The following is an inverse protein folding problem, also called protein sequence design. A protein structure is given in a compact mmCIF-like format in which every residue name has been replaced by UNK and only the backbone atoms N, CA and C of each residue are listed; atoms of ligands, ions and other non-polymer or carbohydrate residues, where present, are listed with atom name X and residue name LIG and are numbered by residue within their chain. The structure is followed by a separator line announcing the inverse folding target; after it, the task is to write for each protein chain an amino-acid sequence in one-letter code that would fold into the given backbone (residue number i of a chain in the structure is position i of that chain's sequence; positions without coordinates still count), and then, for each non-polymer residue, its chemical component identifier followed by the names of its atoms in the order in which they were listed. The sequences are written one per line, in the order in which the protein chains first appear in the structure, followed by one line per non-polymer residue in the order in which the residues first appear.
data_IF_508140630001
#
_entry.id   IF_508140630001
#
_cell.length_a   1.000
_cell.length_b   1.000
_cell.length_c   1.000
_cell.angle_alpha   90.00
_cell.angle_beta   90.00
_cell.angle_gamma   90.00
#
_symmetry.space_group_name_H-M   'P 1'
#
loop_
_entity.id
_entity.type
_entity.pdbx_description
1 polymer ?
#
# COMPACT_ATOMS: atom_id res chain seq x y z
N UNK A 1 22.78 -0.88 0.52
CA UNK A 1 21.37 -2.13 0.68
C UNK A 1 20.73 -1.91 1.66
N UNK A 2 21.32 -1.70 2.87
CA UNK A 2 20.04 -1.43 4.05
C UNK A 2 19.32 -0.31 4.26
N UNK A 3 19.38 0.87 3.28
CA UNK A 3 18.82 1.70 3.17
C UNK A 3 17.35 1.85 2.27
N UNK A 4 17.80 0.48 1.54
CA UNK A 4 16.38 0.58 0.23
C UNK A 4 15.80 0.75 0.28
N UNK A 5 15.27 -0.80 0.95
CA UNK A 5 13.87 -1.06 1.41
C UNK A 5 13.25 -0.13 2.26
N UNK A 6 13.48 0.28 3.47
CA UNK A 6 12.51 1.32 4.29
C UNK A 6 12.67 2.77 2.88
N UNK A 7 13.22 2.88 1.80
CA UNK A 7 13.37 3.95 0.97
C UNK A 7 12.59 3.39 0.42
N UNK A 8 12.65 2.85 -0.33
CA UNK A 8 10.95 1.89 -1.47
C UNK A 8 9.80 2.07 -0.34
N UNK A 9 9.54 1.21 0.78
CA UNK A 9 8.49 1.53 1.19
C UNK A 9 7.95 2.36 1.43
N UNK A 10 8.65 3.06 2.48
CA UNK A 10 8.33 5.01 2.09
C UNK A 10 7.73 5.53 0.90
N UNK A 11 8.59 5.48 -0.21
CA UNK A 11 8.23 5.91 -1.36
C UNK A 11 6.69 5.61 -1.67
N UNK A 12 6.52 4.12 -1.87
CA UNK A 12 5.75 3.48 -2.11
C UNK A 12 4.03 4.00 -1.59
N UNK A 13 4.74 4.22 0.38
CA UNK A 13 3.50 4.46 0.84
C UNK A 13 3.24 5.90 0.97
N UNK A 14 4.14 6.64 0.30
CA UNK A 14 3.58 8.43 0.11
C UNK A 14 2.55 8.24 -1.29
N UNK A 15 3.49 7.55 -2.47
CA UNK A 15 2.30 7.26 -3.43
C UNK A 15 0.80 6.82 -3.24
N UNK A 16 0.64 5.49 -2.19
CA UNK A 16 -0.56 5.28 -2.07
C UNK A 16 -1.52 5.87 -1.05
N UNK A 17 -0.89 6.77 -0.05
CA UNK A 17 -1.17 7.75 0.75
C UNK A 17 -2.03 8.91 -0.14
N UNK A 18 -1.50 9.34 -1.36
CA UNK A 18 -2.05 10.62 -2.26
C UNK A 18 -3.07 9.70 -3.02
N UNK A 19 -3.43 8.39 -2.87
CA UNK A 19 -4.16 7.93 -4.05
C UNK A 19 -6.08 8.75 -3.65
N UNK A 20 -7.45 8.41 -4.29
CA UNK A 20 -8.24 8.54 -3.61
C UNK A 20 -8.84 7.62 -2.93
N UNK A 21 -9.63 8.01 -2.62
CA UNK A 21 -10.72 7.22 -1.84
C UNK A 21 -10.94 5.97 -2.02
N UNK A 22 -11.59 6.48 -3.68
CA UNK A 22 -12.13 4.91 -4.69
C UNK A 22 -10.90 3.50 -4.97
N UNK A 23 -9.34 4.26 -4.57
CA UNK A 23 -8.74 3.08 -4.90
C UNK A 23 -8.92 2.14 -3.51
N UNK A 24 -9.11 2.74 -2.35
CA UNK A 24 -9.08 2.33 -0.74
C UNK A 24 -10.47 1.59 -0.74
N UNK A 25 -11.91 1.24 -1.63
CA UNK A 25 -13.06 1.27 -1.45
C UNK A 25 -12.55 -0.29 -2.21
N UNK A 26 -12.01 -0.36 -3.27
CA UNK A 26 -11.77 -1.21 -4.24
C UNK A 26 -10.99 -2.21 -3.95
N UNK A 27 -10.01 -1.68 -2.45
CA UNK A 27 -9.24 -2.77 -2.13
C UNK A 27 -8.81 -2.74 -0.79
N UNK A 28 -8.97 -4.20 0.27
CA UNK A 28 -8.07 -3.74 1.46
C UNK A 28 -7.47 -3.82 2.03
N UNK A 29 -7.21 -3.07 3.36
CA UNK A 29 -5.68 -2.41 3.84
C UNK A 29 -4.73 -3.39 3.72
N UNK A 30 -4.79 -4.70 4.45
CA UNK A 30 -4.24 -6.02 4.46
C UNK A 30 -3.31 -6.01 3.11
N UNK A 31 -4.02 -5.92 1.99
CA UNK A 31 -3.88 -6.42 0.68
C UNK A 31 -2.66 -5.56 -0.46
N UNK A 32 -2.84 -4.32 0.29
CA UNK A 32 -2.01 -2.90 0.13
C UNK A 32 -0.65 -2.72 0.54
N UNK A 33 -0.86 -3.29 1.74
CA UNK A 33 0.09 -3.28 2.83
C UNK A 33 0.97 -4.29 2.36
N UNK A 34 0.57 -5.41 2.23
CA UNK A 34 1.45 -6.70 1.78
C UNK A 34 1.80 -6.06 0.78
N UNK A 35 1.65 -6.15 -0.65
CA UNK A 35 2.04 -5.64 -1.50
C UNK A 35 2.86 -4.46 -1.55
N UNK A 36 3.04 -3.21 -0.84
CA UNK A 36 4.30 -2.62 -0.23
C UNK A 36 5.13 -3.16 -0.02
N UNK A 37 5.39 -4.42 1.08
CA UNK A 37 6.48 -4.79 1.45
C UNK A 37 6.86 -5.69 0.60
N UNK A 38 6.04 -6.53 -0.02
CA UNK A 38 6.72 -7.41 -0.93
C UNK A 38 7.24 -6.34 -2.48
N UNK A 39 6.83 -5.69 -3.00
CA UNK A 39 7.22 -5.14 -3.75
C UNK A 39 8.90 -3.99 -3.23
N UNK A 40 8.54 -3.84 -1.92
CA UNK A 40 9.62 -2.94 -1.38
C UNK A 40 11.25 -4.19 -1.19
N UNK A 41 10.72 -5.58 -1.22
CA UNK A 41 11.48 -6.62 -0.88
C UNK A 41 12.30 -6.60 -2.21
N UNK A 42 11.29 -6.96 -3.17
CA UNK A 42 11.71 -7.51 -4.61
C UNK A 42 12.75 -6.33 -5.21
N UNK A 43 12.28 -4.94 -4.55
CA UNK A 43 13.21 -3.80 -5.34
C UNK A 43 14.83 -3.66 -4.96
N UNK A 44 14.67 -4.20 -3.34
CA UNK A 44 15.87 -4.16 -2.56
C UNK A 44 16.83 -5.72 -3.12
N UNK A 45 16.29 -6.51 -3.72
CA UNK A 45 16.63 -7.90 -3.89
C UNK A 45 17.45 -7.84 -5.27
N UNK A 46 16.60 -7.20 -5.91
CA UNK A 46 16.92 -7.04 -7.04
C UNK A 46 18.41 -6.13 -7.13
N UNK A 47 18.58 -4.80 -6.61
CA UNK A 47 19.51 -4.11 -6.15
C UNK A 47 20.75 -4.87 -6.16
N UNK A 48 20.58 -5.62 -4.96
CA UNK A 48 21.56 -6.61 -4.20
C UNK A 48 21.97 -7.41 -5.17
N UNK A 49 21.11 -8.18 -5.93
CA UNK A 49 20.92 -9.01 -6.77
C UNK A 49 21.93 -8.75 -8.51
N UNK A 50 21.58 -7.28 -8.30
CA UNK A 50 22.84 -6.62 -9.63
C UNK A 50 23.84 -6.27 -9.06
N UNK A 51 23.72 -5.60 -8.46
CA UNK A 51 25.09 -4.67 -7.90
C UNK A 51 26.51 -6.51 -7.49
N UNK A 52 26.00 -7.26 -6.57
CA UNK A 52 27.03 -8.62 -6.68
C UNK A 52 26.96 -9.37 -7.94
N UNK A 53 25.95 -9.62 -7.97
CA UNK A 53 26.08 -11.03 -9.06
C UNK A 53 26.49 -10.38 -10.56
N UNK A 54 25.58 -9.69 -11.27
CA UNK A 54 26.14 -9.40 -12.44
C UNK A 54 27.00 -8.45 -12.13
N UNK A 55 28.10 -7.90 -11.45
CA UNK A 55 29.32 -6.95 -11.53
C UNK A 55 30.15 -8.20 -11.54
N UNK A 56 29.85 -8.83 -10.44
CA UNK A 56 31.01 -9.90 -10.19
C UNK A 56 31.46 -10.88 -11.34
N UNK A 57 30.08 -11.49 -11.72
CA UNK A 57 30.09 -12.34 -12.99
C UNK A 57 30.76 -11.82 -13.89
N UNK A 58 30.55 -10.81 -14.21
CA UNK A 58 31.24 -10.16 -15.56
C UNK A 58 32.94 -9.69 -15.48
N UNK A 59 33.01 -9.63 -14.27
CA UNK A 59 34.51 -9.62 -14.12
C UNK A 59 35.51 -10.60 -13.89
N UNK A 60 34.76 -12.12 -13.53
CA UNK A 60 35.24 -13.28 -13.61
C UNK A 60 35.40 -13.81 -14.70
N UNK A 61 34.05 -13.56 -15.41
CA UNK A 61 34.20 -14.12 -17.62
C UNK A 61 34.96 -13.59 -17.49
N UNK A 62 35.48 -11.95 -18.20
CA UNK A 62 36.31 -11.02 -18.26
C UNK A 62 37.89 -11.53 -18.26
N UNK A 63 38.28 -11.81 -17.26
CA UNK A 63 39.27 -12.20 -16.76
C UNK A 63 39.48 -14.08 -17.40
N UNK A 64 38.97 -14.49 -16.83
CA UNK A 64 38.86 -15.91 -17.73
C UNK A 64 38.73 -15.83 -19.08
N UNK A 65 38.14 -15.30 -19.71
CA UNK A 65 38.35 -15.14 -21.39
C UNK A 65 39.38 -14.59 -21.74
N UNK A 66 40.68 -13.68 -20.86
CA UNK A 66 41.74 -12.50 -20.82
C UNK A 66 42.81 -14.23 -20.62
N UNK A 67 42.60 -14.49 -19.86
CA UNK A 67 43.51 -16.09 -19.27
C UNK A 67 43.44 -16.66 -20.03
N UNK A 68 42.74 -17.50 -20.42
CA UNK A 68 42.29 -18.30 -21.64
C UNK A 68 42.94 -18.08 -23.02
N UNK A 69 42.93 -16.43 -23.42
CA UNK A 69 43.18 -16.09 -24.69
C UNK A 69 44.72 -16.40 -24.73
N UNK A 70 45.46 -16.08 -23.62
CA UNK A 70 46.65 -16.14 -23.53
C UNK A 70 47.68 -17.18 -23.66
N UNK A 71 46.84 -18.41 -23.10
CA UNK A 71 47.25 -20.15 -23.74
C UNK A 71 47.19 -20.20 -24.95
N UNK A 72 45.56 -20.09 -25.66
CA UNK A 72 45.47 -20.05 -27.25
C UNK A 72 44.08 -19.20 -27.49
N UNK A 73 44.13 -18.81 -28.56
CA UNK A 73 42.93 -18.57 -28.98
C UNK A 73 41.44 -19.10 -29.05
N UNK A 74 41.78 -20.02 -29.62
CA UNK A 74 40.90 -21.73 -29.87
C UNK A 74 39.93 -21.28 -28.84
N UNK A 75 40.92 -21.70 -27.63
CA UNK A 75 40.50 -21.63 -26.32
C UNK A 75 39.03 -20.63 -25.68
N UNK A 76 39.91 -19.42 -26.22
CA UNK A 76 38.78 -18.51 -25.73
C UNK A 76 37.51 -18.26 -26.33
N UNK A 77 37.66 -18.87 -27.96
CA UNK A 77 36.62 -19.03 -28.61
C UNK A 77 35.66 -20.19 -28.27
N UNK A 78 36.32 -21.15 -27.97
CA UNK A 78 35.37 -22.31 -27.10
C UNK A 78 34.79 -21.57 -25.95
N UNK A 79 35.14 -20.87 -25.14
CA UNK A 79 34.51 -20.32 -23.70
C UNK A 79 33.27 -19.07 -24.11
N UNK A 80 33.74 -18.03 -25.54
CA UNK A 80 32.80 -17.39 -26.29
C UNK A 80 31.30 -18.20 -26.84
N UNK A 81 31.53 -19.01 -27.02
CA UNK A 81 30.82 -20.27 -27.77
C UNK A 81 29.93 -20.37 -26.67
N UNK A 82 30.47 -21.34 -25.70
CA UNK A 82 29.88 -21.73 -24.80
C UNK A 82 29.09 -20.42 -24.02
N UNK A 83 29.46 -18.96 -23.44
CA UNK A 83 28.61 -18.29 -23.05
C UNK A 83 27.44 -17.58 -24.06
N UNK A 84 27.89 -17.23 -25.11
CA UNK A 84 26.32 -17.47 -26.20
C UNK A 84 25.31 -18.53 -25.78
N UNK A 85 26.10 -19.91 -25.92
CA UNK A 85 24.96 -21.16 -25.72
C UNK A 85 24.10 -20.85 -24.32
N UNK A 86 25.28 -20.20 -23.03
CA UNK A 86 24.29 -20.27 -21.69
C UNK A 86 23.47 -18.99 -21.30
N UNK A 87 23.99 -18.01 -22.93
CA UNK A 87 22.86 -16.61 -22.67
C UNK A 87 21.76 -17.15 -23.59
N UNK A 88 21.26 -17.76 -24.53
CA UNK A 88 20.41 -18.09 -25.15
C UNK A 88 19.20 -19.24 -24.25
N UNK A 89 19.81 -19.94 -23.52
CA UNK A 89 19.33 -20.59 -22.68
C UNK A 89 18.78 -20.08 -21.65
N UNK A 90 19.32 -18.82 -21.35
CA UNK A 90 18.69 -17.79 -19.83
C UNK A 90 17.62 -17.02 -21.10
N UNK A 91 17.78 -16.29 -21.87
CA UNK A 91 17.09 -16.22 -22.52
C UNK A 91 15.75 -16.89 -22.93
N UNK A 92 15.16 -17.53 -23.26
CA UNK A 92 14.93 -18.95 -23.35
C UNK A 92 13.76 -19.29 -22.00
N UNK A 93 14.47 -19.27 -20.97
CA UNK A 93 13.78 -19.09 -19.66
C UNK A 93 13.41 -18.23 -18.87
N UNK A 94 14.22 -16.96 -19.08
CA UNK A 94 13.14 -15.78 -18.25
C UNK A 94 11.78 -15.25 -18.53
N UNK A 95 11.55 -14.88 -19.63
CA UNK A 95 10.36 -14.60 -19.92
C UNK A 95 9.33 -15.46 -19.11
N UNK A 96 9.39 -16.88 -19.66
CA UNK A 96 8.52 -17.76 -18.67
C UNK A 96 8.77 -17.96 -17.40
N UNK A 97 9.56 -17.93 -16.56
CA UNK A 97 9.75 -17.33 -15.19
C UNK A 97 9.59 -16.62 -14.79
N UNK A 98 9.23 -14.77 -15.58
CA UNK A 98 9.01 -13.93 -15.07
C UNK A 98 7.32 -13.93 -14.88
N UNK A 99 6.39 -13.88 -16.22
CA UNK A 99 5.45 -14.72 -15.67
C UNK A 99 4.58 -15.94 -14.38
N UNK A 100 5.33 -16.96 -14.09
CA UNK A 100 5.34 -17.66 -13.38
C UNK A 100 5.60 -16.93 -11.97
N UNK A 101 6.26 -16.36 -12.40
CA UNK A 101 6.82 -15.50 -10.64
C UNK A 101 5.53 -14.16 -10.37
N UNK A 102 5.19 -13.64 -11.54
CA UNK A 102 3.80 -12.50 -11.61
C UNK A 102 2.77 -13.70 -10.83
N UNK A 103 2.39 -14.84 -11.47
CA UNK A 103 1.02 -15.44 -10.43
C UNK A 103 1.23 -16.11 -9.40
N UNK A 104 2.70 -16.88 -9.39
CA UNK A 104 2.80 -16.76 -7.35
C UNK A 104 2.76 -15.69 -6.94
N UNK A 105 2.95 -14.72 -6.99
CA UNK A 105 3.12 -13.43 -6.55
C UNK A 105 1.55 -12.98 -6.27
N UNK A 106 0.91 -13.22 -7.13
CA UNK A 106 -0.85 -12.94 -6.83
C UNK A 106 -1.36 -13.63 -6.43
N UNK A 107 -1.01 -14.94 -6.86
CA UNK A 107 -1.95 -15.87 -5.71
C UNK A 107 -1.58 -16.03 -4.34
N UNK A 108 -0.17 -15.41 -3.52
CA UNK A 108 0.47 -15.01 -2.12
C UNK A 108 -0.89 -13.69 -1.86
N UNK A 109 -1.16 -12.80 -3.04
CA UNK A 109 -1.26 -11.98 -1.49
C UNK A 109 -2.66 -12.23 -1.86
N UNK A 110 -3.33 -12.72 -2.50
CA UNK A 110 -5.05 -13.31 -2.36
C UNK A 110 -4.86 -13.83 -1.03
N UNK A 111 -4.03 -15.53 -1.05
CA UNK A 111 -3.82 -16.14 0.40
C UNK A 111 -3.71 -15.30 1.58
N UNK A 112 -3.00 -13.96 1.88
CA UNK A 112 -2.51 -13.63 2.78
C UNK A 112 -3.69 -12.55 3.03
N UNK A 113 -4.31 -11.93 2.03
CA UNK A 113 -5.47 -11.23 2.07
C UNK A 113 -6.34 -11.94 2.95
N UNK A 114 -6.94 -12.92 2.32
CA UNK A 114 -7.98 -13.94 2.70
C UNK A 114 -7.77 -14.09 4.47
N UNK A 115 -6.69 -14.57 5.13
CA UNK A 115 -6.26 -14.72 6.11
C UNK A 115 -6.52 -13.78 7.08
N UNK A 116 -5.79 -12.35 6.81
CA UNK A 116 -5.85 -10.70 7.51
C UNK A 116 -7.73 -10.63 7.63
N UNK A 117 -8.40 -10.75 6.47
CA UNK A 117 -9.82 -10.53 6.40
C UNK A 117 -10.35 -11.28 7.36
N UNK A 118 -10.28 -13.07 7.47
CA UNK A 118 -10.59 -13.69 8.44
C UNK A 118 -10.03 -13.74 9.61
N UNK A 119 -9.09 -13.06 10.72
CA UNK A 119 -8.47 -11.96 11.37
C UNK A 119 -9.27 -11.05 12.17
N UNK A 120 -9.40 -10.24 10.62
CA UNK A 120 -10.06 -8.85 11.61
C UNK A 120 -11.15 -9.08 11.42
N UNK A 121 -12.37 -10.14 11.20
CA UNK A 121 -13.06 -10.26 11.29
C UNK A 121 -13.61 -11.54 12.73
N UNK A 122 -12.57 -12.13 12.89
CA UNK A 122 -13.05 -13.00 14.18
C UNK A 122 -13.83 -13.60 14.91
N UNK A 123 -14.26 -11.51 15.34
CA UNK A 123 -15.39 -11.74 16.59
C UNK A 123 -16.74 -12.43 16.23
N UNK A 124 -16.47 -12.36 14.49
CA UNK A 124 -17.83 -12.58 14.03
C UNK A 124 -17.91 -13.98 13.48
N UNK A 125 -16.74 -14.45 12.95
CA UNK A 125 -16.02 -16.10 12.56
C UNK A 125 -16.55 -16.51 13.77
N UNK A 126 -16.22 -16.21 15.02
CA UNK A 126 -16.54 -17.31 16.38
C UNK A 126 -17.85 -17.44 16.81
N UNK A 127 -18.82 -15.64 16.80
CA UNK A 127 -20.14 -16.03 17.10
C UNK A 127 -20.57 -16.81 15.80
N UNK A 128 -20.90 -16.66 15.22
CA UNK A 128 -21.27 -17.72 13.99
C UNK A 128 -20.86 -19.18 14.27
N UNK A 129 -19.84 -19.45 14.42
CA UNK A 129 -19.10 -21.23 14.47
C UNK A 129 -18.62 -21.53 13.38
N UNK A 130 -18.36 -20.28 12.54
CA UNK A 130 -18.38 -20.78 11.37
C UNK A 130 -16.57 -21.05 10.63
N UNK A 131 -15.56 -21.16 11.81
CA UNK A 131 -14.56 -21.70 12.11
C UNK A 131 -14.03 -22.53 10.60
N UNK A 132 -14.35 -23.51 10.57
CA UNK A 132 -14.22 -24.66 9.28
C UNK A 132 -14.56 -24.43 7.99
N UNK A 133 -15.51 -23.32 7.53
CA UNK A 133 -16.13 -23.03 7.05
C UNK A 133 -14.85 -21.49 6.14
N UNK A 134 -14.41 -20.45 7.59
CA UNK A 134 -13.24 -19.83 6.33
C UNK A 134 -11.90 -20.28 6.54
N UNK A 135 -11.35 -21.19 7.30
CA UNK A 135 -10.38 -22.87 7.23
C UNK A 135 -10.37 -23.11 5.80
N UNK A 136 -11.94 -23.75 5.55
CA UNK A 136 -11.32 -24.40 4.20
C UNK A 136 -11.19 -23.35 2.86
N UNK A 137 -12.01 -21.69 2.75
CA UNK A 137 -11.48 -20.83 2.17
C UNK A 137 -10.36 -20.63 2.19
N UNK A 138 -9.23 -20.43 3.14
CA UNK A 138 -7.80 -20.32 3.35
C UNK A 138 -7.38 -21.76 2.53
N UNK A 139 -7.75 -22.79 2.97
CA UNK A 139 -7.33 -23.92 2.19
C UNK A 139 -7.44 -24.08 0.71
N UNK A 140 -8.29 -23.42 -0.02
CA UNK A 140 -8.73 -23.56 -1.32
C UNK A 140 -7.76 -22.31 -2.16
N UNK A 141 -7.46 -21.36 -1.39
CA UNK A 141 -6.37 -20.41 -1.44
C UNK A 141 -5.05 -20.85 -1.20
N UNK A 142 -4.71 -21.70 -0.37
CA UNK A 142 -3.39 -22.11 -0.06
C UNK A 142 -3.10 -23.13 -1.23
N UNK A 143 -4.14 -24.29 -1.60
CA UNK A 143 -3.65 -24.82 -2.85
C UNK A 143 -3.48 -24.41 -4.35
N UNK A 144 -4.55 -22.95 -4.48
CA UNK A 144 -4.23 -22.23 -5.68
C UNK A 144 -2.91 -21.72 -5.42
N UNK A 145 -2.32 -21.22 -4.54
CA UNK A 145 -0.44 -20.53 -4.14
C UNK A 145 -0.10 -21.93 -4.69
N UNK A 146 -0.39 -22.85 -4.08
CA UNK A 146 0.81 -24.25 -4.41
C UNK A 146 0.66 -24.28 -5.34
N UNK A 147 -0.11 -24.16 -6.64
CA UNK A 147 -0.21 -24.80 -7.89
C UNK A 147 0.81 -23.83 -8.10
N UNK A 148 0.47 -22.76 -8.31
CA UNK A 148 1.28 -21.91 -9.10
C UNK A 148 3.25 -21.35 -8.34
N UNK A 149 3.26 -22.30 -7.04
CA UNK A 149 4.16 -22.14 -6.54
C UNK A 149 5.24 -23.32 -7.31
N UNK A 150 4.30 -24.65 -7.55
CA UNK A 150 4.90 -25.29 -8.14
C UNK A 150 4.92 -25.33 -9.53
N UNK A 151 4.65 -24.62 -10.14
CA UNK A 151 4.33 -24.59 -11.79
C UNK A 151 5.91 -23.52 -11.68
N UNK A 152 5.95 -22.47 -10.85
CA UNK A 152 7.36 -21.62 -11.16
C UNK A 152 8.60 -22.62 -10.58
N UNK A 153 8.31 -23.39 -9.52
CA UNK A 153 9.52 -24.14 -9.44
C UNK A 153 9.74 -24.74 -10.16
N UNK A 154 9.19 -25.56 -10.80
CA UNK A 154 9.15 -26.93 -12.15
C UNK A 154 9.69 -26.47 -13.14
N UNK A 155 9.84 -24.83 -13.30
CA UNK A 155 10.04 -24.21 -14.48
C UNK A 155 11.39 -23.46 -13.93
N UNK A 156 11.34 -23.10 -13.27
CA UNK A 156 13.46 -23.13 -12.30
C UNK A 156 13.85 -24.47 -12.24
N UNK A 157 13.79 -25.14 -12.02
CA UNK A 157 13.97 -26.75 -12.13
C UNK A 157 14.77 -26.76 -12.97
N UNK A 158 13.81 -27.03 -14.24
CA UNK A 158 14.29 -27.53 -15.60
C UNK A 158 14.98 -26.45 -16.25
N UNK A 159 15.37 -25.11 -16.15
CA UNK A 159 16.09 -24.39 -16.15
C UNK A 159 17.56 -24.47 -15.87
N UNK A 160 17.49 -24.64 -14.48
CA UNK A 160 18.81 -24.81 -13.61
C UNK A 160 19.67 -26.36 -13.89
N UNK A 161 19.02 -27.36 -14.16
CA UNK A 161 19.34 -29.09 -14.82
C UNK A 161 19.90 -28.69 -16.11
N UNK A 162 19.14 -28.00 -16.75
CA UNK A 162 19.53 -27.56 -18.36
C UNK A 162 21.34 -27.01 -18.18
N UNK A 163 20.95 -25.72 -17.02
CA UNK A 163 22.38 -25.37 -17.06
C UNK A 163 23.39 -25.86 -16.57
N UNK A 164 22.86 -26.58 -15.77
CA UNK A 164 24.02 -27.34 -14.60
C UNK A 164 25.07 -28.86 -16.05
N UNK A 165 24.08 -29.22 -16.64
CA UNK A 165 24.54 -29.93 -18.00
C UNK A 165 25.14 -28.90 -18.58
N UNK A 166 25.17 -27.98 -18.88
CA UNK A 166 25.84 -26.99 -19.85
C UNK A 166 27.15 -26.58 -19.52
N UNK A 167 27.00 -26.26 -17.84
CA UNK A 167 28.33 -26.22 -16.89
C UNK A 167 29.70 -27.15 -16.94
N UNK A 168 28.80 -28.31 -16.90
CA UNK A 168 29.58 -29.62 -17.45
C UNK A 168 29.95 -29.88 -18.07
N UNK A 169 30.08 -29.75 -19.16
CA UNK A 169 30.33 -29.55 -20.68
C UNK A 169 31.89 -29.05 -20.95
N UNK A 170 31.74 -27.59 -20.09
CA UNK A 170 33.01 -26.54 -20.29
C UNK A 170 34.36 -27.57 -19.98
N UNK A 171 34.53 -28.11 -18.34
CA UNK A 171 35.39 -28.24 -18.48
C UNK A 171 35.68 -29.55 -19.34
N UNK A 172 35.09 -30.89 -19.95
CA UNK A 172 35.27 -31.36 -20.58
C UNK A 172 35.80 -30.94 -21.81
N UNK A 173 35.02 -30.25 -22.50
CA UNK A 173 35.77 -29.84 -23.90
C UNK A 173 36.98 -28.32 -23.76
N UNK A 174 37.41 -27.69 -22.93
CA UNK A 174 38.68 -26.86 -22.74
C UNK A 174 39.74 -27.89 -22.16
N UNK A 175 39.42 -29.14 -21.31
CA UNK A 175 41.02 -29.58 -20.87
C UNK A 175 40.96 -30.72 -22.29
N UNK A 176 40.06 -30.85 -22.89
CA UNK A 176 40.25 -31.94 -23.82
C UNK A 176 41.02 -31.19 -25.03
N UNK A 177 40.71 -30.09 -25.41
CA UNK A 177 40.92 -29.13 -26.46
C UNK A 177 42.62 -28.73 -26.06
N UNK A 178 42.72 -28.48 -24.83
CA UNK A 178 43.94 -28.18 -24.27
C UNK A 178 45.10 -29.25 -24.30
N UNK A 179 44.59 -30.93 -23.87
CA UNK A 179 45.73 -31.70 -24.08
C UNK A 179 46.06 -32.03 -25.70
N UNK A 180 44.49 -32.04 -26.65
CA UNK A 180 44.54 -31.86 -28.45
C UNK A 180 45.64 -30.73 -28.72
N UNK A 181 45.84 -29.73 -28.39
CA UNK A 181 46.98 -28.83 -28.80
C UNK A 181 48.50 -29.29 -27.91
N UNK A 182 48.60 -30.17 -26.71
CA UNK A 182 49.91 -30.66 -26.19
C UNK A 182 50.33 -31.74 -26.80
N UNK A 183 49.50 -32.38 -27.65
CA UNK A 183 49.57 -33.38 -28.62
C UNK A 183 50.31 -33.08 -29.86
N UNK A 184 49.99 -31.65 -29.94
CA UNK A 184 50.62 -31.12 -31.48
C UNK A 184 51.53 -30.30 -30.84
N UNK A 185 52.23 -30.18 -29.26
CA UNK A 185 53.32 -29.04 -29.53
C UNK A 185 52.91 -27.58 -29.03
N UNK A 186 51.74 -27.34 -29.08
CA UNK A 186 51.37 -25.96 -28.78
C UNK A 186 50.68 -25.66 -27.85
N UNK A 187 50.59 -26.55 -26.48
CA UNK A 187 50.44 -26.30 -25.25
C UNK A 187 51.36 -26.95 -24.03
N UNK A 188 51.54 -26.09 -23.07
CA UNK A 188 52.32 -26.99 -22.27
C UNK A 188 51.53 -27.56 -20.99
N UNK A 189 52.01 -28.64 -19.99
CA UNK A 189 51.08 -29.27 -19.42
C UNK A 189 51.05 -28.25 -18.13
N UNK A 190 51.73 -27.06 -18.08
CA UNK A 190 50.96 -26.06 -16.51
C UNK A 190 49.57 -25.36 -17.52
N UNK A 191 49.58 -24.97 -18.93
CA UNK A 191 48.29 -24.60 -19.34
C UNK A 191 47.33 -25.50 -19.71
N UNK A 192 47.58 -26.88 -19.96
CA UNK A 192 46.38 -28.18 -19.42
C UNK A 192 45.82 -27.35 -17.99
N UNK A 193 46.37 -27.56 -17.11
CA UNK A 193 46.06 -27.55 -15.49
C UNK A 193 45.21 -26.36 -15.43
N UNK A 194 45.97 -25.11 -15.97
CA UNK A 194 45.24 -24.01 -15.82
C UNK A 194 43.79 -23.52 -16.72
N UNK A 195 43.81 -24.22 -17.87
CA UNK A 195 42.76 -24.74 -18.55
C UNK A 195 41.65 -25.01 -17.88
N UNK A 196 41.98 -26.57 -17.01
CA UNK A 196 41.36 -27.12 -16.21
C UNK A 196 40.71 -26.30 -14.98
N UNK A 197 41.25 -25.73 -14.22
CA UNK A 197 41.13 -24.51 -13.35
C UNK A 197 40.17 -24.02 -13.55
N UNK A 198 40.63 -22.96 -14.69
CA UNK A 198 39.68 -21.92 -15.07
C UNK A 198 38.43 -22.29 -15.46
N UNK A 199 38.27 -23.40 -16.29
CA UNK A 199 36.91 -24.21 -16.52
C UNK A 199 35.97 -24.78 -15.28
N UNK A 200 36.77 -25.43 -14.41
CA UNK A 200 36.10 -25.99 -13.54
C UNK A 200 35.85 -24.63 -12.62
N UNK A 201 35.98 -23.52 -12.58
CA UNK A 201 36.12 -22.08 -11.76
C UNK A 201 34.38 -21.93 -12.40
N UNK A 202 34.73 -21.46 -13.62
CA UNK A 202 33.55 -21.07 -14.65
C UNK A 202 32.26 -21.84 -14.63
N UNK A 203 32.41 -23.14 -14.83
CA UNK A 203 31.02 -24.09 -14.60
C UNK A 203 30.77 -24.08 -13.17
N UNK A 204 31.48 -23.86 -11.71
CA UNK A 204 31.02 -23.78 -10.63
C UNK A 204 30.04 -22.36 -10.43
N UNK A 205 30.52 -21.24 -10.80
CA UNK A 205 30.11 -19.78 -10.81
C UNK A 205 28.75 -20.07 -12.06
N UNK A 206 29.08 -20.48 -12.94
CA UNK A 206 27.68 -20.85 -14.11
C UNK A 206 26.38 -20.94 -13.40
N UNK A 207 26.23 -21.90 -12.21
CA UNK A 207 25.19 -22.04 -11.49
C UNK A 207 24.70 -21.10 -10.59
N UNK A 208 25.37 -20.44 -9.87
CA UNK A 208 25.13 -19.38 -9.03
C UNK A 208 24.67 -17.95 -9.76
N UNK A 209 25.61 -17.80 -11.08
CA UNK A 209 24.85 -16.44 -11.80
C UNK A 209 23.99 -16.80 -12.83
N UNK A 210 23.66 -18.17 -12.71
CA UNK A 210 22.29 -18.51 -13.07
C UNK A 210 20.95 -18.21 -12.06
N UNK A 211 21.04 -18.90 -11.26
CA UNK A 211 20.44 -18.37 -9.93
C UNK A 211 19.94 -17.12 -9.90
N UNK A 212 20.90 -16.34 -9.97
CA UNK A 212 20.93 -14.43 -9.53
C UNK A 212 20.26 -14.09 -10.79
N UNK A 213 20.28 -14.58 -11.75
CA UNK A 213 19.59 -13.79 -12.91
C UNK A 213 18.17 -14.76 -12.71
N UNK A 214 17.75 -15.51 -12.25
CA UNK A 214 16.56 -16.02 -12.46
C UNK A 214 15.57 -14.86 -10.88
N UNK A 215 16.46 -15.24 -10.25
CA UNK A 215 16.03 -14.37 -8.82
C UNK A 215 15.99 -12.78 -9.90
N UNK A 216 16.65 -12.10 -10.11
CA UNK A 216 16.66 -10.87 -10.76
C UNK A 216 15.48 -10.68 -11.31
N UNK A 217 14.88 -11.67 -12.62
CA UNK A 217 13.51 -11.78 -13.44
C UNK A 217 12.85 -12.00 -12.49
N UNK A 218 12.61 -12.90 -11.51
CA UNK A 218 11.41 -13.16 -10.48
C UNK A 218 10.77 -11.71 -9.79
N UNK A 219 12.10 -11.14 -9.13
CA UNK A 219 12.03 -9.47 -8.54
C UNK A 219 11.56 -8.73 -9.69
N UNK A 220 11.94 -8.68 -10.62
CA UNK A 220 11.41 -7.61 -11.79
C UNK A 220 9.71 -8.12 -11.91
N UNK A 221 9.21 -9.57 -12.03
CA UNK A 221 7.74 -9.56 -12.21
C UNK A 221 7.27 -9.52 -10.44
N UNK A 222 7.62 -9.76 -9.87
CA UNK A 222 6.91 -8.87 -8.69
C UNK A 222 6.79 -7.39 -7.97
N UNK A 223 7.99 -6.92 -8.94
CA UNK A 223 7.85 -5.47 -8.72
C UNK A 223 6.69 -4.97 -9.72
N UNK A 224 6.30 -5.65 -10.94
CA UNK A 224 5.45 -5.73 -11.83
C UNK A 224 4.03 -5.64 -11.70
N UNK A 225 3.92 -6.72 -10.92
CA UNK A 225 2.41 -6.84 -10.08
C UNK A 225 2.34 -5.94 -9.17
N UNK A 226 3.55 -5.68 -8.14
CA UNK A 226 2.73 -4.46 -6.78
C UNK A 226 2.92 -3.73 -7.77
N UNK A 227 3.64 -2.98 -8.75
CA UNK A 227 3.42 -1.63 -9.72
C UNK A 227 1.94 -1.25 -10.47
N UNK A 228 1.52 -2.28 -11.09
CA UNK A 228 0.34 -2.10 -11.54
C UNK A 228 -0.89 -2.04 -10.40
N UNK A 229 -0.62 -2.78 -9.15
CA UNK A 229 -1.44 -2.57 -8.12
C UNK A 229 -1.59 -1.15 -7.32
N UNK A 230 -0.23 -0.35 -6.76
CA UNK A 230 0.52 0.18 -5.78
C UNK A 230 0.47 1.92 -6.77
N UNK A 231 0.83 1.38 -8.06
CA UNK A 231 1.20 2.85 -8.92
C UNK A 231 0.34 3.68 -9.93
N UNK A 232 -1.10 2.74 -9.48
CA UNK A 232 -1.81 4.27 -10.87
C UNK A 232 -1.42 5.31 -10.50
N UNK A 233 -2.21 6.02 -11.72
CA UNK A 233 -1.67 7.55 -12.37
C UNK A 233 -2.86 8.29 -10.52
N UNK A 234 -2.45 9.22 -10.21
CA UNK A 234 -2.96 9.63 -9.16
C UNK A 234 -4.94 10.58 -9.60
N UNK A 235 -6.34 9.89 -9.11
CA UNK A 235 -7.51 10.42 -10.38
C UNK A 235 -7.64 12.02 -9.17
N UNK A 236 -6.68 11.56 -8.00
CA UNK A 236 -7.36 13.11 -7.66
C UNK A 236 -6.11 14.26 -7.13
N UNK A 237 -5.71 15.17 -7.90
CA UNK A 237 -4.49 16.06 -7.62
C UNK A 237 -4.87 17.46 -7.09
N UNK A 238 -4.05 18.01 -6.87
CA UNK A 238 -4.30 20.01 -7.24
C UNK A 238 -3.98 20.06 -8.51
N UNK A 239 -5.08 20.76 -9.26
CA UNK A 239 -4.93 21.21 -10.31
C UNK A 239 -3.89 22.33 -10.58
N UNK A 240 -3.44 22.99 -11.50
CA UNK A 240 -2.05 23.73 -11.90
C UNK A 240 -2.86 25.02 -11.51
N UNK A 241 -2.36 25.87 -10.42
CA UNK A 241 -3.19 27.23 -10.20
C UNK A 241 -3.76 27.10 -8.59
N UNK A 242 -4.21 26.10 -8.43
CA UNK A 242 -4.92 25.78 -7.39
C UNK A 242 -4.82 26.73 -6.00
N UNK A 243 -5.74 27.41 -5.45
CA UNK A 243 -5.17 28.50 -4.70
C UNK A 243 -5.47 27.84 -2.44
N UNK A 244 -4.52 28.67 -1.97
CA UNK A 244 -4.75 28.00 -0.60
C UNK A 244 -5.36 29.04 0.23
N UNK A 245 -6.96 28.96 0.64
CA UNK A 245 -7.18 29.77 1.69
C UNK A 245 -7.32 30.06 2.96
N UNK A 246 -7.03 30.84 3.55
CA UNK A 246 -6.33 31.14 4.37
C UNK A 246 -7.40 30.66 6.02
N UNK A 247 -8.50 31.14 5.54
CA UNK A 247 -10.22 30.89 6.59
C UNK A 247 -11.39 31.05 5.56
N UNK A 248 -12.17 29.85 5.52
CA UNK A 248 -13.01 30.37 4.93
C UNK A 248 -14.63 30.81 5.56
N UNK A 249 -15.43 31.76 5.23
CA UNK A 249 -16.26 32.61 5.61
C UNK A 249 -17.74 31.23 5.46
N UNK A 250 -17.69 29.95 5.68
CA UNK A 250 -18.25 29.05 5.65
C UNK A 250 -19.50 28.66 4.50
N UNK A 251 -19.62 29.77 3.70
CA UNK A 251 -20.06 29.67 2.65
C UNK A 251 -20.61 28.62 1.94
N UNK A 252 -21.45 27.22 1.45
CA UNK A 252 -21.34 26.33 0.48
C UNK A 252 -22.40 26.11 -0.08
N UNK A 253 -21.97 26.49 -1.64
CA UNK A 253 -22.76 26.07 -2.46
C UNK A 253 -22.61 24.59 -3.58
N UNK A 254 -23.83 24.18 -3.98
CA UNK A 254 -23.91 23.16 -4.89
C UNK A 254 -24.88 23.68 -5.90
N UNK A 255 -24.24 23.52 -7.19
CA UNK A 255 -24.85 24.15 -8.31
C UNK A 255 -24.69 22.81 -9.49
N UNK A 256 -26.04 22.43 -9.60
CA UNK A 256 -26.39 21.67 -10.45
C UNK A 256 -25.45 20.31 -10.89
N UNK A 257 -25.00 20.15 -9.05
CA UNK A 257 -23.81 19.13 -8.71
C UNK A 257 -24.32 17.52 -8.92
N UNK A 258 -23.29 17.24 -9.79
CA UNK A 258 -23.60 15.78 -10.31
C UNK A 258 -22.49 14.36 -10.09
N UNK A 259 -22.61 13.32 -9.14
CA UNK A 259 -21.73 12.70 -8.64
C UNK A 259 -22.77 10.87 -9.01
N UNK A 260 -22.15 9.64 -9.78
CA UNK A 260 -22.42 9.09 -9.65
C UNK A 260 -21.15 7.52 -9.29
N UNK A 261 -21.41 7.03 -8.80
CA UNK A 261 -20.58 5.70 -7.83
C UNK A 261 -20.41 4.54 -9.34
N UNK A 262 -19.19 4.56 -10.27
CA UNK A 262 -19.22 2.89 -11.08
C UNK A 262 -19.99 3.58 -12.28
N UNK A 263 -20.77 3.05 -12.71
CA UNK A 263 -21.58 2.78 -14.23
C UNK A 263 -22.77 3.81 -13.82
N UNK A 264 -22.88 4.46 -15.41
CA UNK A 264 -23.93 5.98 -14.90
C UNK A 264 -25.33 5.38 -14.32
N UNK A 265 -25.48 4.09 -13.97
CA UNK A 265 -27.28 3.48 -13.39
C UNK A 265 -26.74 3.45 -11.48
N UNK A 266 -25.57 3.54 -11.20
CA UNK A 266 -24.92 3.69 -10.32
C UNK A 266 -25.52 4.18 -9.17
N UNK A 267 -25.63 4.29 -7.82
CA UNK A 267 -25.79 5.30 -6.86
C UNK A 267 -25.55 6.48 -7.05
N UNK A 268 -25.45 7.81 -6.56
CA UNK A 268 -25.29 8.84 -6.52
C UNK A 268 -26.15 10.19 -6.23
N UNK A 269 -25.92 11.06 -6.53
CA UNK A 269 -26.19 12.72 -6.97
C UNK A 269 -26.33 13.10 -8.21
N UNK A 270 -27.59 13.30 -8.50
CA UNK A 270 -28.06 13.91 -9.94
C UNK A 270 -28.27 15.27 -10.19
N UNK A 271 -27.95 15.66 -9.73
CA UNK A 271 -28.41 17.72 -10.05
C UNK A 271 -28.83 18.18 -8.68
N UNK A 272 -27.87 18.27 -7.17
CA UNK A 272 -27.86 19.06 -6.15
C UNK A 272 -27.63 20.40 -6.39
N UNK A 273 -28.63 21.30 -6.40
CA UNK A 273 -28.45 22.86 -6.23
C UNK A 273 -28.88 22.81 -4.51
N UNK A 274 -28.33 23.59 -3.80
CA UNK A 274 -28.10 24.03 -2.60
C UNK A 274 -27.30 25.22 -2.18
N UNK A 275 -27.76 26.24 -1.60
CA UNK A 275 -27.28 27.09 -0.96
C UNK A 275 -27.30 27.34 0.64
N UNK A 276 -25.48 27.20 1.35
CA UNK A 276 -26.59 27.65 2.43
C UNK A 276 -25.12 28.89 2.74
N UNK A 277 -25.69 29.47 3.90
CA UNK A 277 -24.78 30.90 4.32
C UNK A 277 -23.85 30.30 5.56
N UNK A 278 -23.16 31.32 5.45
CA UNK A 278 -22.59 31.10 6.55
C UNK A 278 -22.98 31.50 8.07
N UNK A 279 -22.70 30.30 9.28
CA UNK A 279 -23.01 30.19 9.72
C UNK A 279 -24.78 29.48 10.05
N UNK A 280 -25.02 29.16 8.92
CA UNK A 280 -26.40 28.33 9.05
C UNK A 280 -26.30 26.99 9.25
N UNK A 281 -27.48 26.02 9.77
CA UNK A 281 -27.73 24.71 10.20
C UNK A 281 -28.46 24.15 9.37
N UNK A 282 -27.87 23.12 8.51
CA UNK A 282 -29.46 22.52 7.32
C UNK A 282 -29.04 20.89 7.60
N UNK A 283 -30.34 20.47 7.44
CA UNK A 283 -30.54 19.24 8.06
C UNK A 283 -30.87 18.32 6.56
N UNK A 284 -29.54 17.06 5.96
CA UNK A 284 -30.01 17.01 4.94
C UNK A 284 -30.39 15.40 5.31
N UNK A 285 -32.23 15.88 4.79
CA UNK A 285 -32.84 14.61 4.92
C UNK A 285 -33.42 13.70 4.05
N UNK A 286 -33.51 12.19 4.08
CA UNK A 286 -34.14 11.58 3.06
C UNK A 286 -33.73 10.14 3.22
N UNK A 287 -34.04 9.31 2.17
CA UNK A 287 -34.23 7.62 2.43
C UNK A 287 -32.48 7.30 2.31
N UNK A 288 -32.80 6.03 3.33
CA UNK A 288 -31.37 5.49 2.72
C UNK A 288 -30.71 5.67 1.28
N UNK A 289 -29.47 5.56 1.05
CA UNK A 289 -29.43 5.87 -0.35
C UNK A 289 -29.85 6.49 -1.21
N UNK A 290 -30.14 7.67 -0.46
CA UNK A 290 -30.69 9.01 -1.50
C UNK A 290 -29.53 10.19 -2.01
N UNK A 291 -28.02 9.57 -1.28
CA UNK A 291 -27.11 10.27 -2.07
C UNK A 291 -26.94 11.49 -0.20
N UNK A 292 -27.63 11.07 0.24
CA UNK A 292 -26.77 12.36 1.25
C UNK A 292 -25.47 12.30 1.77
N UNK A 293 -24.34 11.55 2.00
CA UNK A 293 -23.44 11.46 2.21
C UNK A 293 -22.28 11.32 1.54
N UNK A 294 -22.98 11.33 0.17
CA UNK A 294 -22.65 11.59 -1.51
C UNK A 294 -22.31 13.21 -1.78
N UNK A 295 -23.19 13.65 -0.98
CA UNK A 295 -23.38 15.26 -1.13
C UNK A 295 -22.21 15.89 -0.32
N UNK A 296 -21.71 15.08 1.29
CA UNK A 296 -20.65 15.73 1.85
C UNK A 296 -19.28 15.03 1.68
N UNK A 297 -19.32 14.33 1.11
CA UNK A 297 -17.95 13.70 0.12
C UNK A 297 -17.61 14.36 -1.01
N UNK A 298 -18.82 15.19 -1.52
CA UNK A 298 -18.57 16.02 -2.94
C UNK A 298 -17.74 17.12 -2.18
N UNK A 299 -18.55 17.53 -1.61
CA UNK A 299 -17.83 18.77 -0.55
C UNK A 299 -16.15 18.63 -0.33
N UNK A 300 -16.19 17.81 0.41
CA UNK A 300 -14.58 16.80 1.18
C UNK A 300 -13.59 16.95 -0.28
N UNK A 301 -14.39 16.41 -1.48
CA UNK A 301 -13.68 16.53 -2.55
C UNK A 301 -12.76 15.18 -2.33
N UNK A 302 -13.54 14.45 -1.43
CA UNK A 302 -13.01 12.69 -1.83
C UNK A 302 -13.27 12.13 -3.18
N UNK A 303 -14.19 12.38 -3.86
CA UNK A 303 -14.57 12.04 -5.51
C UNK A 303 -14.77 13.31 -6.12
N UNK A 304 -14.19 13.54 -7.38
CA UNK A 304 -14.68 14.89 -8.26
C UNK A 304 -16.11 14.64 -8.70
N UNK A 305 -16.14 15.59 -8.75
CA UNK A 305 -18.30 15.62 -9.43
C UNK A 305 -18.30 15.90 -10.96
N UNK A 306 -18.86 15.04 -11.43
CA UNK A 306 -19.43 14.69 -13.10
C UNK A 306 -20.01 15.60 -13.83
N UNK A 307 -20.31 16.81 -13.12
CA UNK A 307 -20.92 17.88 -13.50
C UNK A 307 -21.50 18.96 -12.88
N UNK A 308 -21.22 20.04 -12.96
CA UNK A 308 -21.94 21.29 -11.75
C UNK A 308 -20.79 21.83 -11.11
N UNK A 309 -20.83 22.59 -10.10
CA UNK A 309 -19.93 22.82 -9.37
C UNK A 309 -20.58 22.52 -8.05
N UNK A 310 -19.41 22.65 -7.26
CA UNK A 310 -19.51 22.94 -5.56
C UNK A 310 -18.51 23.93 -5.21
N UNK A 311 -18.95 24.71 -4.65
CA UNK A 311 -18.18 25.91 -3.73
C UNK A 311 -18.05 26.26 -2.34
N UNK A 312 -16.96 26.31 -1.97
CA UNK A 312 -16.90 26.66 -0.95
C UNK A 312 -16.52 28.09 -0.69
N UNK A 313 -16.89 29.34 0.09
CA UNK A 313 -16.92 30.44 0.20
C UNK A 313 -16.36 30.94 -1.03
N UNK A 314 -17.45 30.52 -2.06
CA UNK A 314 -17.47 31.02 -3.76
C UNK A 314 -16.09 30.94 -4.87
N UNK A 315 -15.18 30.02 -4.15
CA UNK A 315 -14.42 28.90 -4.71
C UNK A 315 -15.50 28.22 -5.52
N UNK A 316 -14.71 27.56 -5.96
CA UNK A 316 -15.22 25.70 -6.99
C UNK A 316 -13.93 24.49 -6.15
N UNK A 317 -14.49 23.87 -5.53
CA UNK A 317 -13.98 22.99 -4.34
C UNK A 317 -12.21 22.20 -5.60
N UNK A 318 -12.61 22.56 -6.56
CA UNK A 318 -11.95 21.69 -7.65
C UNK A 318 -10.25 22.53 -7.92
N UNK A 319 -10.74 24.22 -7.81
CA UNK A 319 -9.78 25.33 -7.91
C UNK A 319 -9.21 25.26 -6.52
N UNK A 320 -9.16 24.72 -5.18
CA UNK A 320 -8.85 24.86 -4.01
C UNK A 320 -7.74 23.62 -3.83
N UNK A 321 -6.73 23.66 -3.22
CA UNK A 321 -5.69 22.55 -2.53
C UNK A 321 -6.57 22.18 -1.85
N UNK A 322 -6.57 20.66 -2.14
CA UNK A 322 -7.10 19.47 -1.12
C UNK A 322 -6.85 20.08 0.48
N UNK A 323 -5.58 20.06 0.98
CA UNK A 323 -5.18 20.46 2.26
C UNK A 323 -5.79 21.49 2.68
N UNK A 324 -6.04 22.79 2.56
CA UNK A 324 -6.90 23.84 2.24
C UNK A 324 -8.30 23.48 2.83
N UNK A 325 -8.83 23.07 1.37
CA UNK A 325 -10.26 22.17 1.44
C UNK A 325 -10.45 21.49 2.32
N UNK A 326 -9.98 20.49 2.98
CA UNK A 326 -10.04 19.64 3.56
C UNK A 326 -9.96 20.53 5.46
N UNK A 327 -8.79 21.47 5.37
CA UNK A 327 -8.95 22.24 6.76
C UNK A 327 -10.42 23.13 7.21
N UNK A 328 -10.64 23.44 5.94
CA UNK A 328 -12.00 24.46 6.23
C UNK A 328 -13.03 23.43 6.88
N UNK A 329 -13.40 22.00 6.76
CA UNK A 329 -14.25 21.41 6.94
C UNK A 329 -13.99 20.29 8.09
N UNK A 330 -14.57 20.29 9.10
CA UNK A 330 -14.19 19.20 10.05
C UNK A 330 -15.27 18.32 9.64
N UNK A 331 -15.14 17.17 9.87
CA UNK A 331 -16.38 15.65 9.81
C UNK A 331 -15.88 15.10 11.12
N UNK A 332 -17.95 14.64 11.43
CA UNK A 332 -17.81 13.59 12.24
C UNK A 332 -18.85 12.83 12.00
N UNK A 333 -18.41 11.67 11.84
CA UNK A 333 -18.75 10.23 11.17
C UNK A 333 -19.35 9.26 12.16
N UNK A 334 -20.67 8.80 11.93
CA UNK A 334 -21.04 7.67 12.74
C UNK A 334 -20.10 6.73 13.50
N UNK A 335 -19.35 5.99 11.83
CA UNK A 335 -18.29 5.06 12.53
C UNK A 335 -17.06 6.21 12.65
N UNK A 336 -17.04 5.87 13.81
CA UNK A 336 -15.53 7.15 14.62
C UNK A 336 -14.55 5.89 14.43
N UNK A 337 -13.60 6.42 13.66
CA UNK A 337 -12.62 5.87 13.16
C UNK A 337 -11.24 5.95 14.43
N UNK A 338 -10.55 5.13 15.15
CA UNK A 338 -9.47 5.45 16.20
C UNK A 338 -8.68 4.63 16.17
N UNK A 339 -7.26 5.58 15.95
CA UNK A 339 -5.75 5.28 15.51
C UNK A 339 -4.88 4.55 16.97
N UNK A 340 -4.33 3.25 16.50
CA UNK A 340 -3.87 2.55 17.75
C UNK A 340 -2.81 3.12 18.55
N UNK A 341 -3.21 4.55 19.07
CA UNK A 341 -2.51 5.62 19.31
C UNK A 341 -2.71 5.85 20.84
N UNK A 342 -2.12 6.89 21.81
CA UNK A 342 -2.50 7.23 22.97
C UNK A 342 -3.58 8.41 22.14
N UNK A 343 -4.71 8.31 23.66
CA UNK A 343 -5.86 9.03 23.43
C UNK A 343 -5.50 10.71 22.94
N UNK A 344 -4.46 11.34 23.47
CA UNK A 344 -3.69 12.44 23.27
C UNK A 344 -3.80 12.34 21.77
N UNK A 345 -2.80 11.71 20.79
CA UNK A 345 -2.33 11.78 19.14
C UNK A 345 -3.86 11.59 18.91
N UNK A 346 -5.10 10.71 19.42
CA UNK A 346 -6.16 10.82 18.78
C UNK A 346 -6.99 12.28 18.63
N UNK A 347 -6.65 12.79 19.53
CA UNK A 347 -7.19 14.10 19.72
C UNK A 347 -6.82 14.91 18.78
N UNK A 348 -5.42 14.98 19.26
CA UNK A 348 -4.26 15.93 18.45
C UNK A 348 -4.51 15.91 16.84
N UNK A 349 -4.54 14.76 16.35
CA UNK A 349 -4.70 14.49 15.68
C UNK A 349 -5.73 15.37 14.25
N UNK A 350 -6.98 16.33 14.89
CA UNK A 350 -7.61 17.73 14.45
C UNK A 350 -7.07 18.58 14.23
N UNK A 351 -5.81 18.90 14.71
CA UNK A 351 -4.61 19.78 14.80
C UNK A 351 -3.17 19.52 15.62
N UNK A 352 -2.30 18.86 14.39
CA UNK A 352 -1.15 18.25 15.14
C UNK A 352 -0.32 19.17 15.69
N UNK A 353 0.12 20.82 15.60
CA UNK A 353 0.50 21.62 15.96
C UNK A 353 0.00 22.08 17.41
N UNK A 354 -1.39 21.94 17.89
CA UNK A 354 -2.13 22.29 19.33
C UNK A 354 -1.30 22.20 20.18
N UNK A 355 -1.20 23.10 21.30
CA UNK A 355 -0.51 22.72 22.50
C UNK A 355 -1.46 21.87 23.06
N UNK A 356 -0.49 21.27 24.46
CA UNK A 356 -1.11 20.21 25.54
C UNK A 356 -2.11 20.61 26.06
N UNK A 357 -2.37 22.17 26.50
CA UNK A 357 -3.54 22.79 27.04
C UNK A 357 -4.71 22.82 26.01
N UNK A 358 -4.71 23.03 24.64
CA UNK A 358 -5.73 22.94 23.58
C UNK A 358 -6.62 21.69 23.65
N UNK A 359 -5.42 20.63 23.66
CA UNK A 359 -5.91 19.22 23.28
C UNK A 359 -6.55 19.01 24.66
N UNK A 360 -6.45 19.31 25.94
CA UNK A 360 -7.36 19.11 27.19
C UNK A 360 -8.40 19.85 27.19
N UNK A 361 -8.32 21.59 26.64
CA UNK A 361 -9.47 21.98 26.34
C UNK A 361 -10.66 21.68 25.83
N UNK A 362 -10.63 21.34 24.35
CA UNK A 362 -11.08 19.87 23.82
C UNK A 362 -11.67 18.80 24.14
N UNK A 363 -11.01 18.27 24.55
CA UNK A 363 -11.40 17.04 25.69
C UNK A 363 -12.05 17.20 26.35
N UNK A 364 -12.01 18.53 27.29
CA UNK A 364 -13.17 18.98 28.15
C UNK A 364 -14.75 19.44 27.72
N UNK A 365 -14.36 19.96 26.45
CA UNK A 365 -15.59 20.67 25.91
C UNK A 365 -16.21 19.43 24.95
N UNK A 366 -15.73 18.41 24.92
CA UNK A 366 -16.07 17.11 23.82
C UNK A 366 -16.54 16.24 25.28
N UNK A 367 -16.87 16.61 26.59
CA UNK A 367 -17.17 15.53 27.44
C UNK A 367 -16.37 14.65 27.22
N UNK A 368 -15.11 14.75 27.10
CA UNK A 368 -14.20 13.42 26.96
C UNK A 368 -13.43 13.00 28.21
N UNK A 369 -12.53 14.42 29.14
CA UNK A 369 -11.90 14.48 29.94
C UNK A 369 -11.57 13.48 31.10
N UNK A 370 -13.08 13.20 31.58
CA UNK A 370 -13.08 11.93 33.05
C UNK A 370 -12.76 11.07 32.60
N UNK A 371 -13.29 10.28 31.38
CA UNK A 371 -13.16 9.29 31.04
C UNK A 371 -11.68 8.67 30.42
N UNK A 372 -11.28 9.62 29.63
CA UNK A 372 -9.96 10.05 29.03
C UNK A 372 -8.80 9.60 30.77
N UNK A 373 -9.13 10.43 31.61
CA UNK A 373 -8.49 10.45 32.86
C UNK A 373 -8.13 9.32 33.59
N UNK A 374 -9.32 8.22 33.41
CA UNK A 374 -9.58 6.98 34.61
C UNK A 374 -9.10 6.08 33.05
N UNK A 375 -8.29 6.08 31.91
CA UNK A 375 -8.32 5.21 30.86
C UNK A 375 -6.59 4.17 31.61
N UNK A 376 -6.31 3.29 31.15
CA UNK A 376 -5.54 2.78 31.18
C UNK A 376 -4.99 1.33 30.53
N UNK A 377 -3.68 1.15 30.26
CA UNK A 377 -3.31 0.49 28.61
C UNK A 377 -2.96 -0.81 29.50
N UNK A 378 -1.91 -2.06 29.00
CA UNK A 378 -1.72 -3.11 29.37
C UNK A 378 -0.13 -2.90 29.20
N UNK A 379 0.50 -1.85 28.73
CA UNK A 379 1.57 -1.24 29.19
C UNK A 379 1.99 -0.44 30.74
N UNK A 380 0.58 -0.22 30.99
CA UNK A 380 0.76 0.79 32.88
C UNK A 380 0.73 2.09 31.96
N UNK A 381 0.32 2.88 31.01
CA UNK A 381 0.49 4.19 30.72
C UNK A 381 -0.44 4.37 30.78
N UNK A 382 -1.51 5.82 31.20
CA UNK A 382 -2.35 5.90 32.01
C UNK A 382 -3.04 7.49 31.68
N UNK A 383 -4.37 7.81 31.50
CA UNK A 383 -5.11 9.06 30.84
C UNK A 383 -4.69 9.17 29.78
N UNK A 384 -4.10 10.49 29.04
CA UNK A 384 -4.08 10.52 27.80
C UNK A 384 -3.22 10.03 27.10
N UNK A 385 -1.89 9.64 27.77
CA UNK A 385 -0.90 8.76 27.74
C UNK A 385 -1.67 7.06 27.21
N UNK A 386 -2.78 6.78 27.42
CA UNK A 386 -3.09 5.12 27.40
C UNK A 386 -3.24 5.48 25.98
N UNK A 387 -3.09 3.80 25.34
CA UNK A 387 -2.91 3.83 23.76
C UNK A 387 -4.60 3.31 24.31
N UNK A 388 -5.61 3.49 23.06
CA UNK A 388 -6.69 2.81 22.76
C UNK A 388 -7.20 1.83 22.09
N UNK A 389 -6.05 0.99 21.62
CA UNK A 389 -6.32 0.05 20.92
C UNK A 389 -6.61 -0.41 19.34
N UNK A 390 -6.72 -1.28 19.10
CA UNK A 390 -6.57 -1.32 17.17
C UNK A 390 -8.51 -1.01 16.89
N UNK A 391 -8.44 0.14 16.72
CA UNK A 391 -9.88 0.53 16.44
C UNK A 391 -10.57 1.08 17.48
N UNK A 392 -10.25 1.80 18.44
CA UNK A 392 -10.45 1.43 19.95
C UNK A 392 -11.47 1.21 20.63
N UNK A 393 -10.86 -0.77 20.34
CA UNK A 393 -11.72 -1.88 21.04
C UNK A 393 -12.11 -1.72 22.64
N UNK A 394 -11.15 -0.84 22.98
CA UNK A 394 -11.13 -0.57 24.64
C UNK A 394 -12.26 0.54 25.25
N UNK A 395 -12.77 1.41 24.17
CA UNK A 395 -13.79 2.29 24.33
C UNK A 395 -15.54 1.87 23.90
N UNK A 396 -16.20 2.40 25.13
CA UNK A 396 -17.40 2.50 24.49
C UNK A 396 -18.24 3.58 23.25
N UNK A 397 -19.03 2.88 22.19
CA UNK A 397 -19.72 3.31 20.96
C UNK A 397 -19.16 5.29 21.60
N UNK A 398 -19.94 5.44 22.42
CA UNK A 398 -20.29 6.73 23.06
C UNK A 398 -18.83 7.19 23.39
N UNK A 399 -18.37 6.59 23.74
CA UNK A 399 -16.03 7.39 24.03
C UNK A 399 -15.85 7.48 23.28
N UNK A 400 -16.07 6.59 22.33
CA UNK A 400 -15.70 6.70 20.51
C UNK A 400 -15.79 8.23 19.88
N UNK A 401 -16.93 8.52 20.13
CA UNK A 401 -17.96 9.52 19.80
C UNK A 401 -17.22 11.00 20.24
N UNK A 402 -17.22 10.72 21.27
CA UNK A 402 -16.73 11.64 22.13
C UNK A 402 -14.90 12.10 22.18
N UNK A 403 -14.64 11.33 21.97
CA UNK A 403 -12.82 11.91 21.08
C UNK A 403 -12.65 12.17 19.66
N UNK A 404 -13.60 11.97 19.16
CA UNK A 404 -14.49 12.29 17.60
C UNK A 404 -14.92 13.65 17.62
N UNK A 405 -15.20 14.24 18.48
CA UNK A 405 -15.94 15.21 18.47
C UNK A 405 -14.84 16.55 19.04
N UNK A 406 -13.89 16.15 20.25
CA UNK A 406 -12.77 16.80 20.68
C UNK A 406 -11.70 16.88 19.72
N UNK A 407 -11.64 15.94 18.63
CA UNK A 407 -11.03 16.73 17.24
C UNK A 407 -11.39 17.44 16.38
N UNK A 408 -12.96 17.47 16.52
CA UNK A 408 -13.16 18.59 15.87
C UNK A 408 -13.70 19.60 15.95
N UNK A 409 -13.68 19.53 17.71
CA UNK A 409 -13.39 21.10 18.31
C UNK A 409 -12.33 21.34 18.02
N UNK A 410 -10.76 20.74 18.32
CA UNK A 410 -9.50 21.39 18.31
C UNK A 410 -8.76 21.42 16.42
N UNK A 411 -10.09 20.84 15.57
CA UNK A 411 -9.56 21.40 14.04
C UNK A 411 -9.99 22.66 14.02
N UNK A 412 -11.08 23.34 15.00
CA UNK A 412 -11.86 24.54 14.72
C UNK A 412 -12.32 25.17 13.02
N UNK A 413 -12.75 24.06 12.40
CA UNK A 413 -12.89 24.50 10.82
C UNK A 413 -14.70 25.32 10.80
N UNK A 414 -14.54 26.10 10.02
CA UNK A 414 -15.67 27.16 9.68
C UNK A 414 -17.00 26.88 9.37
N UNK A 415 -16.59 25.13 8.70
CA UNK A 415 -18.08 24.17 8.28
C UNK A 415 -17.56 23.10 8.89
N UNK A 416 -19.02 22.36 9.81
CA UNK A 416 -19.06 21.17 10.09
C UNK A 416 -19.85 20.21 9.39
N UNK A 417 -19.26 18.83 8.91
CA UNK A 417 -20.46 17.96 8.37
C UNK A 417 -20.52 16.59 9.90
N UNK A 418 -21.94 16.54 9.90
CA UNK A 418 -22.20 15.76 10.66
C UNK A 418 -22.92 14.28 9.73
N UNK A 419 -22.58 13.14 9.99
CA UNK A 419 -22.94 11.85 9.40
C UNK A 419 -23.52 10.98 10.78
N UNK A 420 -24.82 11.20 10.66
CA UNK A 420 -25.68 10.38 11.74
C UNK A 420 -25.28 10.43 13.26
N UNK A 421 -24.41 11.81 13.35
CA UNK A 421 -23.53 11.72 14.99
C UNK A 421 -24.24 11.64 16.38
N UNK A 422 -25.52 11.29 16.14
CA UNK A 422 -26.58 11.14 17.32
C UNK A 422 -26.82 9.59 16.99
N UNK A 423 -26.63 9.05 16.26
CA UNK A 423 -27.67 7.63 16.12
C UNK A 423 -27.91 6.40 16.52
N UNK A 424 -26.58 6.06 18.22
CA UNK A 424 -26.01 5.06 18.54
C UNK A 424 -26.00 5.22 20.19
N UNK A 425 -26.61 6.10 20.75
CA UNK A 425 -26.33 6.57 21.92
C UNK A 425 -27.15 5.84 23.45
N UNK A 426 -26.89 5.49 24.51
CA UNK A 426 -27.87 4.96 25.64
C UNK A 426 -27.78 6.39 26.30
N UNK A 427 -29.09 6.35 27.03
CA UNK A 427 -29.64 7.81 27.84
C UNK A 427 -28.39 8.75 28.50
N UNK A 428 -27.72 8.39 29.03
CA UNK A 428 -26.73 9.07 30.07
C UNK A 428 -25.65 9.53 29.03
N UNK A 429 -25.05 8.98 28.26
CA UNK A 429 -23.92 9.51 27.15
C UNK A 429 -24.42 9.97 26.11
N UNK A 430 -25.87 9.88 25.64
CA UNK A 430 -26.40 10.44 24.82
C UNK A 430 -26.47 12.62 25.06
N UNK A 431 -26.93 12.81 26.93
CA UNK A 431 -27.04 14.22 26.87
C UNK A 431 -25.19 14.54 26.63
N UNK A 432 -24.05 14.15 27.06
CA UNK A 432 -22.97 14.59 27.36
C UNK A 432 -22.54 14.65 25.84
N UNK A 433 -22.82 13.81 24.78
CA UNK A 433 -22.52 13.78 22.97
C UNK A 433 -23.75 15.23 22.62
N UNK A 434 -24.58 15.66 22.98
CA UNK A 434 -25.58 16.50 22.83
C UNK A 434 -24.99 18.07 23.28
N UNK A 435 -24.66 17.97 23.98
CA UNK A 435 -24.13 19.31 24.75
C UNK A 435 -22.79 18.98 24.43
N UNK A 436 -21.90 18.62 24.00
CA UNK A 436 -20.70 18.86 23.23
C UNK A 436 -20.98 19.20 21.16
N UNK A 437 -22.08 18.47 21.28
CA UNK A 437 -22.69 19.04 19.52
C UNK A 437 -23.17 20.40 19.47
N UNK A 438 -23.64 21.22 20.26
CA UNK A 438 -24.49 21.90 20.58
C UNK A 438 -23.32 23.03 20.55
N UNK A 439 -22.07 22.97 21.46
CA UNK A 439 -21.12 23.50 21.51
C UNK A 439 -20.24 23.52 20.32
N UNK A 440 -19.79 22.32 19.59
CA UNK A 440 -19.97 22.36 18.70
C UNK A 440 -20.03 23.21 17.28
N UNK A 441 -21.38 23.16 17.41
CA UNK A 441 -22.41 23.72 16.09
C UNK A 441 -22.35 25.24 16.24
N UNK A 442 -21.45 25.58 17.44
CA UNK A 442 -22.15 27.50 17.59
C UNK A 442 -21.06 27.87 16.98
N UNK A 443 -21.91 28.97 16.50
CA UNK A 443 -21.25 30.19 15.21
C UNK A 443 -20.40 29.25 14.03
N UNK A 444 -20.71 28.07 13.38
CA UNK A 444 -20.18 27.45 12.63
C UNK A 444 -21.47 26.99 11.39
N UNK A 445 -20.97 26.95 10.45
CA UNK A 445 -22.02 26.85 9.18
C UNK A 445 -21.96 24.83 9.43
N UNK A 446 -23.25 24.77 9.57
CA UNK A 446 -23.64 23.27 9.96
C UNK A 446 -24.39 22.78 8.49
N UNK A 447 -23.78 21.46 8.60
CA UNK A 447 -24.48 20.22 7.42
C UNK A 447 -24.39 18.72 8.28
N UNK A 448 -25.55 18.92 8.44
CA UNK A 448 -25.91 17.50 8.92
C UNK A 448 -26.51 16.44 8.63
N UNK A 449 -26.31 15.29 8.50
CA UNK A 449 -27.36 14.09 8.07
C UNK A 449 -28.44 13.23 9.07
N UNK A 450 -29.67 13.92 9.10
CA UNK A 450 -30.29 13.38 9.65
C UNK A 450 -31.19 12.07 9.81
N UNK A 451 -31.37 10.83 10.38
CA UNK A 451 -31.98 9.86 10.08
C UNK A 451 -32.82 9.23 10.75
N UNK A 452 -33.30 10.35 12.21
CA UNK A 452 -34.42 10.66 13.38
C UNK A 452 -34.81 11.98 12.59
N UNK A 453 -35.74 11.89 12.59
CA UNK A 453 -36.54 13.39 12.67
C UNK A 453 -37.83 13.13 13.78
#
# INVERSE_FOLDING_TARGET
VANIYPMAVIRLNRHTMGQSMRFFDDDFAGRISQKQQQTGRAITDLVHETANGVVFSVAVVLGAVFVVGQIDLRLAGLVLVWMVAWGLLLRHFIPRVRVLAKDRAAARAVLTGQLVDTLTNISTVKLFAHVGREERKAEEAAATFRQKAIAFATRVGWCRALLMVLAGTLPVVLIGTSLWLWQAGAASPGEIATAGLISTRIAQMSGWVSFVAMGIFADIGEIEDGMQTLAPAHELSDRPGAVALPRAEGRVEYDGARFVYGREDGGGVRDLTLTIAPGEKVALVGRSGAGKSTALSMLLRLYDIAGGAVRLAGHDVRDLTLDTLRRQIAMVRQDTAMFNRSAYDNIAYGRPEASREEVLEAARLAEAHEFIAALSDKKGRTGYEAHLGERGVKLSGGQRQRIALARAILKDAPVLALDEATAALVSETEAAVQAALERLMAGRTVIAIAHRL
#
